data_IF_433476906133
#
_entry.id   IF_433476906133
#
_cell.length_a   1.000
_cell.length_b   1.000
_cell.length_c   1.000
_cell.angle_alpha   90.00
_cell.angle_beta   90.00
_cell.angle_gamma   90.00
#
_symmetry.space_group_name_H-M   'P 1'
#
loop_
_entity.id
_entity.type
_entity.pdbx_description
1 polymer ?
#
# COMPACT_ATOMS: atom_id res chain seq x y z
N UNK A 1 16.61 2.40 4.29
CA UNK A 1 16.10 1.91 3.17
C UNK A 1 15.12 2.26 2.67
N UNK A 2 14.85 2.49 1.35
CA UNK A 2 13.86 3.30 0.51
C UNK A 2 12.56 2.79 1.06
N UNK A 3 11.60 3.42 0.73
CA UNK A 3 10.24 2.95 1.00
C UNK A 3 9.37 3.71 0.20
N UNK A 4 8.42 3.22 0.04
CA UNK A 4 7.04 3.98 -1.08
C UNK A 4 5.36 4.09 -0.57
N UNK A 5 5.15 5.17 -1.16
CA UNK A 5 3.48 5.04 -1.03
C UNK A 5 2.88 5.55 -2.30
N UNK A 6 1.89 4.64 -1.62
CA UNK A 6 0.74 3.93 -3.39
C UNK A 6 -0.48 4.96 -2.68
N UNK A 7 -1.19 5.80 -3.34
CA UNK A 7 -2.62 6.26 -3.36
C UNK A 7 -3.48 5.42 -3.66
N UNK A 8 -4.39 5.27 -2.55
CA UNK A 8 -5.93 4.41 -3.08
C UNK A 8 -7.16 5.29 -3.10
N UNK A 9 -7.34 5.87 -4.46
CA UNK A 9 -8.47 6.93 -4.91
C UNK A 9 -9.99 6.33 -4.11
N UNK A 10 -10.28 6.35 -2.93
CA UNK A 10 -11.42 6.15 -2.58
C UNK A 10 -12.67 6.68 -3.51
N UNK A 11 -12.53 7.75 -4.13
CA UNK A 11 -13.96 8.08 -4.92
C UNK A 11 -13.99 7.31 -6.48
N UNK A 12 -12.99 6.53 -6.71
CA UNK A 12 -12.60 5.87 -8.09
C UNK A 12 -12.63 4.41 -7.73
N UNK A 13 -11.96 3.85 -7.02
CA UNK A 13 -11.58 2.35 -6.45
C UNK A 13 -12.80 1.69 -5.57
N UNK A 14 -13.42 2.62 -5.22
CA UNK A 14 -14.30 2.19 -3.81
C UNK A 14 -13.31 2.04 -2.65
N UNK A 15 -13.88 2.39 -1.40
CA UNK A 15 -12.85 2.07 -0.02
C UNK A 15 -12.02 0.74 0.20
N UNK A 16 -10.41 0.62 0.51
CA UNK A 16 -9.56 -0.11 0.42
C UNK A 16 -10.09 -1.42 1.72
N UNK A 17 -11.48 -1.36 2.01
CA UNK A 17 -11.85 -2.07 3.26
C UNK A 17 -12.85 -3.50 2.01
N UNK A 18 -13.06 -2.90 1.23
CA UNK A 18 -13.79 -3.27 0.15
C UNK A 18 -12.94 -5.09 -0.65
N UNK A 19 -11.67 -4.20 -0.61
CA UNK A 19 -10.33 -5.46 -1.27
C UNK A 19 -9.67 -5.77 0.06
N UNK A 20 -10.11 -5.84 1.58
CA UNK A 20 -9.01 -5.97 2.43
C UNK A 20 -9.02 -7.58 2.26
N UNK A 21 -10.13 -8.28 1.73
CA UNK A 21 -10.39 -9.80 2.14
C UNK A 21 -9.25 -10.37 1.10
N UNK A 22 -8.82 -9.86 0.15
CA UNK A 22 -7.79 -10.00 -1.32
C UNK A 22 -6.50 -9.97 -0.63
N UNK A 23 -6.72 -8.64 0.00
CA UNK A 23 -5.02 -8.05 0.25
C UNK A 23 -4.55 -8.94 1.19
N UNK A 24 -5.14 -9.76 2.36
CA UNK A 24 -5.20 -10.61 3.72
C UNK A 24 -4.74 -11.67 2.98
N UNK A 25 -4.84 -12.24 1.78
CA UNK A 25 -4.10 -13.31 0.78
C UNK A 25 -2.75 -13.13 0.21
N UNK A 26 -3.00 -12.01 -0.09
CA UNK A 26 -1.88 -11.50 -1.36
C UNK A 26 -1.85 -9.58 -1.05
N UNK A 27 -1.20 -9.11 -0.70
CA UNK A 27 -0.99 -7.54 -0.53
C UNK A 27 -0.29 -6.94 -1.93
N UNK A 28 -0.86 -6.27 -2.30
CA UNK A 28 -0.61 -5.97 -3.62
C UNK A 28 -0.88 -3.77 -3.70
N UNK A 29 -0.54 -3.33 -4.69
CA UNK A 29 -0.75 -1.80 -5.24
C UNK A 29 -0.61 -2.05 -6.79
N UNK A 30 -1.09 -0.98 -7.48
CA UNK A 30 -1.55 -0.29 -8.77
C UNK A 30 -0.24 0.54 -9.06
N UNK A 31 0.07 0.81 -9.88
CA UNK A 31 0.38 1.82 -10.32
C UNK A 31 0.82 1.70 -12.54
N UNK A 32 0.72 2.61 -12.84
CA UNK A 32 0.84 3.05 -14.26
C UNK A 32 2.21 3.06 -15.18
N UNK A 33 2.83 3.57 -14.18
CA UNK A 33 4.55 4.44 -14.19
C UNK A 33 5.58 2.47 -14.06
N UNK A 34 6.05 2.21 -15.08
CA UNK A 34 7.37 0.89 -15.08
C UNK A 34 8.15 1.31 -13.94
N UNK A 35 8.66 2.55 -13.62
CA UNK A 35 9.87 2.90 -12.69
C UNK A 35 9.82 2.70 -12.00
N UNK A 36 8.11 3.41 -11.30
CA UNK A 36 7.59 3.53 -9.74
C UNK A 36 7.36 1.90 -9.63
N UNK A 37 7.02 1.04 -10.67
CA UNK A 37 6.88 -0.35 -10.04
C UNK A 37 7.92 -1.13 -9.27
N UNK A 38 9.06 -1.14 -10.28
CA UNK A 38 10.48 -1.42 -10.67
C UNK A 38 11.49 -1.08 -9.48
N UNK A 39 11.13 0.15 -9.05
CA UNK A 39 11.73 0.41 -7.75
C UNK A 39 11.31 0.12 -6.44
N UNK A 40 10.17 -0.11 -6.62
CA UNK A 40 9.45 -0.69 -5.34
C UNK A 40 9.79 -2.31 -4.65
N UNK A 41 10.46 -3.12 -5.79
CA UNK A 41 11.08 -4.40 -5.60
C UNK A 41 11.82 -4.27 -5.14
N UNK A 42 11.53 -4.84 -3.92
CA UNK A 42 12.30 -5.42 -2.06
C UNK A 42 12.29 -4.50 -1.54
N UNK A 43 11.83 -3.21 -1.27
CA UNK A 43 11.05 -2.53 -0.44
C UNK A 43 9.88 -2.62 -0.07
N UNK A 44 9.60 -2.21 1.34
CA UNK A 44 8.31 -1.63 1.76
C UNK A 44 7.38 -0.51 1.05
N UNK A 45 6.42 -1.14 0.81
CA UNK A 45 5.10 0.25 -0.08
C UNK A 45 4.19 0.29 1.11
N UNK A 46 3.76 1.50 1.44
CA UNK A 46 2.60 1.79 2.39
C UNK A 46 1.60 2.28 1.33
N UNK A 47 0.13 1.78 1.32
CA UNK A 47 -1.45 2.25 0.92
C UNK A 47 -1.91 2.63 1.43
N UNK A 48 -1.89 4.30 1.01
CA UNK A 48 -2.77 5.26 1.87
C UNK A 48 -3.69 5.04 1.20
N UNK A 49 -5.20 5.21 1.84
CA UNK A 49 -6.52 5.44 1.15
C UNK A 49 -6.29 7.02 1.21
N UNK A 50 -7.11 7.62 -0.26
CA UNK A 50 -7.30 9.19 -0.16
C UNK A 50 -9.05 9.20 0.23
N UNK A 51 -9.49 9.78 0.86
CA UNK A 51 -10.85 10.25 0.80
C UNK A 51 -11.12 11.89 0.13
N UNK A 52 -12.09 12.13 -0.27
CA UNK A 52 -12.56 13.48 -0.56
C UNK A 52 -13.90 13.60 0.52
N UNK A 53 -14.11 14.03 1.72
CA UNK A 53 -15.09 13.99 2.59
C UNK A 53 -15.29 15.57 2.24
N UNK A 54 -16.10 16.21 2.59
CA UNK A 54 -16.97 17.72 2.58
C UNK A 54 -16.11 18.90 1.75
N UNK A 55 -15.80 18.16 0.89
CA UNK A 55 -14.34 18.83 0.18
C UNK A 55 -13.15 18.84 0.45
N UNK A 56 -12.99 18.63 1.62
CA UNK A 56 -11.70 18.25 2.64
C UNK A 56 -11.12 16.77 1.90
N UNK A 57 -9.52 16.46 1.74
CA UNK A 57 -9.30 15.52 1.25
C UNK A 57 -8.31 15.57 2.38
N UNK A 58 -8.75 13.76 2.67
CA UNK A 58 -7.84 13.32 3.80
C UNK A 58 -6.90 11.56 3.77
N UNK A 59 -6.59 11.15 4.29
CA UNK A 59 -5.30 10.34 3.94
C UNK A 59 -5.50 9.05 5.32
N UNK A 60 -5.60 8.16 4.87
CA UNK A 60 -5.78 6.81 5.53
C UNK A 60 -4.77 5.93 5.45
N UNK A 61 -4.05 5.23 5.89
CA UNK A 61 -3.09 4.16 6.40
C UNK A 61 -3.62 2.90 6.37
N UNK A 62 -3.87 1.95 5.60
CA UNK A 62 -4.47 0.67 5.59
C UNK A 62 -3.32 -0.25 5.60
N UNK A 63 -2.52 -0.72 4.92
CA UNK A 63 -1.40 -1.17 4.86
C UNK A 63 -0.09 -1.29 4.93
N UNK A 64 0.57 -2.04 5.00
CA UNK A 64 1.75 -1.99 4.59
C UNK A 64 2.90 -3.35 4.10
N UNK A 65 3.17 -3.20 3.26
CA UNK A 65 3.88 -4.54 2.81
C UNK A 65 5.29 -4.56 1.66
N UNK A 66 5.90 -5.53 1.95
CA UNK A 66 7.26 -5.80 1.15
C UNK A 66 7.17 -6.34 -0.53
N UNK A 67 7.39 -5.38 -1.52
CA UNK A 67 7.06 -5.68 -2.41
C UNK A 67 7.83 -7.04 -3.33
N UNK A 68 7.57 -7.77 -3.70
CA UNK A 68 8.56 -9.13 -4.36
C UNK A 68 8.54 -8.91 -5.72
N UNK A 69 7.73 -8.47 -6.56
CA UNK A 69 7.04 -8.68 -8.07
C UNK A 69 6.51 -7.27 -8.42
N UNK A 70 6.91 -7.19 -9.81
CA UNK A 70 5.69 -6.40 -10.52
C UNK A 70 4.50 -7.47 -11.54
N UNK A 71 3.69 -7.70 -12.17
CA UNK A 71 3.41 -8.10 -12.95
C UNK A 71 2.49 -7.23 -13.88
N UNK A 72 2.57 -7.70 -15.31
CA UNK A 72 1.81 -7.28 -15.99
C UNK A 72 -0.10 -8.45 -16.55
N UNK A 73 -0.82 -7.90 -16.74
CA UNK A 73 -1.96 -8.58 -17.18
C UNK A 73 -1.73 -9.39 -17.77
N UNK A 74 -2.00 -10.62 -18.29
CA UNK A 74 -2.17 -11.20 -19.41
C UNK A 74 -2.39 -11.06 -20.65
N UNK A 75 -1.92 -11.11 -21.74
CA UNK A 75 -2.66 -10.59 -23.20
C UNK A 75 -2.74 -8.96 -23.25
N UNK A 76 -1.67 -8.25 -22.24
CA UNK A 76 -1.13 -6.61 -22.36
C UNK A 76 -2.75 -5.70 -22.02
N UNK A 77 -3.58 -6.03 -21.39
CA UNK A 77 -4.68 -5.50 -20.76
C UNK A 77 -4.34 -4.44 -19.73
N UNK A 78 -5.47 -4.28 -18.84
CA UNK A 78 -5.24 -3.44 -18.23
C UNK A 78 -5.95 -3.70 -16.18
N UNK A 79 -4.97 -3.89 -15.39
CA UNK A 79 -5.75 -3.86 -13.74
C UNK A 79 -6.70 -2.76 -13.60
N UNK A 80 -7.35 -3.49 -13.13
CA UNK A 80 -8.83 -2.42 -12.99
C UNK A 80 -8.93 -1.39 -13.72
N UNK A 81 -8.80 -1.92 -14.96
CA UNK A 81 -9.58 -1.25 -16.25
C UNK A 81 -8.44 0.24 -16.23
N UNK A 82 -7.72 0.47 -15.96
CA UNK A 82 -6.80 1.31 -15.37
C UNK A 82 -5.06 1.43 -15.53
N UNK A 83 -5.02 0.69 -14.88
CA UNK A 83 -3.38 0.24 -14.25
C UNK A 83 -2.55 -0.64 -15.48
N UNK A 84 -1.54 -0.30 -15.55
CA UNK A 84 -0.32 -1.44 -16.17
C UNK A 84 0.25 -2.59 -15.57
N UNK A 85 0.38 -2.43 -14.82
CA UNK A 85 1.02 -2.41 -13.33
C UNK A 85 0.55 -3.36 -12.12
N UNK A 86 0.66 -4.28 -11.63
CA UNK A 86 0.50 -4.78 -9.98
C UNK A 86 2.06 -5.27 -9.45
N UNK A 87 2.19 -4.49 -8.16
CA UNK A 87 3.34 -5.01 -7.30
C UNK A 87 2.53 -5.63 -6.52
N UNK A 88 3.00 -6.75 -6.27
CA UNK A 88 2.20 -8.25 -5.31
C UNK A 88 3.69 -8.10 -4.21
N UNK A 89 3.58 -8.60 -3.22
CA UNK A 89 4.19 -9.26 -1.79
C UNK A 89 4.68 -10.67 -2.10
N UNK A 90 5.45 -10.73 -1.32
CA UNK A 90 5.77 -12.58 -1.56
C UNK A 90 4.78 -13.23 -0.60
N UNK A 91 4.69 -14.64 -0.72
CA UNK A 91 4.10 -15.74 -0.09
C UNK A 91 5.36 -16.28 0.77
N UNK A 92 5.12 -16.51 2.21
CA UNK A 92 4.34 -15.16 2.87
C UNK A 92 4.06 -13.96 2.88
N UNK A 93 3.85 -13.22 3.15
CA UNK A 93 3.81 -11.69 2.89
C UNK A 93 4.58 -11.10 4.34
N UNK A 94 5.34 -10.51 3.36
CA UNK A 94 6.33 -9.29 5.06
C UNK A 94 5.50 -8.21 5.06
N UNK A 95 4.88 -7.96 6.21
CA UNK A 95 4.58 -6.57 6.44
C UNK A 95 2.89 -6.62 7.46
N UNK A 96 2.37 -5.53 7.49
CA UNK A 96 1.22 -5.34 8.05
C UNK A 96 0.17 -4.90 7.82
N UNK A 97 -1.14 -4.79 8.40
CA UNK A 97 -2.47 -4.11 8.03
C UNK A 97 -3.62 -3.72 8.74
N UNK A 98 -4.20 -2.73 8.88
CA UNK A 98 -5.43 -2.74 9.75
C UNK A 98 -7.04 -2.94 8.94
N UNK A 99 -7.58 -3.76 9.95
CA UNK A 99 -9.01 -4.15 9.97
C UNK A 99 -9.93 -2.52 9.12
N UNK A 100 -9.81 -1.68 9.57
CA UNK A 100 -10.16 -0.41 9.25
C UNK A 100 -9.00 0.69 9.34
N UNK A 101 -8.94 1.37 7.88
CA UNK A 101 -7.44 2.37 7.37
C UNK A 101 -7.66 3.38 8.82
N UNK A 102 -6.37 3.64 9.04
CA UNK A 102 -6.04 4.59 10.77
C UNK A 102 -5.55 5.71 9.92
N UNK A 103 -6.68 7.01 9.75
CA UNK A 103 -6.57 8.30 9.63
C UNK A 103 -4.65 8.59 10.15
N UNK A 104 -4.19 9.72 8.90
CA UNK A 104 -3.30 9.81 8.93
C UNK A 104 -2.99 11.11 9.49
N UNK A 105 -2.72 11.78 10.56
CA UNK A 105 -2.91 13.05 11.21
C UNK A 105 -1.34 13.90 11.60
N UNK A 106 -0.46 13.40 11.15
CA UNK A 106 1.26 13.88 11.23
C UNK A 106 0.72 15.04 10.14
N UNK A 107 0.87 16.30 10.40
CA UNK A 107 1.11 17.50 9.03
C UNK A 107 2.30 17.28 8.09
N UNK A 108 3.26 16.66 8.82
CA UNK A 108 4.42 16.53 7.32
C UNK A 108 4.20 15.79 6.15
N UNK A 109 3.55 14.35 7.01
CA UNK A 109 3.19 13.28 5.73
C UNK A 109 2.05 13.98 4.89
N UNK A 110 1.08 14.64 5.73
CA UNK A 110 -0.12 15.16 4.87
C UNK A 110 0.13 16.24 4.08
N UNK A 111 1.28 16.75 3.88
CA UNK A 111 1.64 17.64 3.28
C UNK A 111 2.49 17.03 2.43
N UNK A 112 3.13 16.38 2.49
CA UNK A 112 3.94 15.17 1.64
C UNK A 112 3.35 14.75 0.54
N UNK A 113 2.33 14.28 1.03
CA UNK A 113 1.00 13.76 0.17
C UNK A 113 0.60 14.29 -0.53
N UNK A 114 0.37 15.56 -0.51
CA UNK A 114 -0.87 16.52 -1.09
C UNK A 114 -0.03 16.93 -2.14
N UNK A 115 1.34 16.70 -2.23
CA UNK A 115 2.19 17.78 -3.63
C UNK A 115 2.29 16.36 -4.73
N UNK A 116 2.21 15.07 -4.12
CA UNK A 116 2.19 13.80 -5.09
C UNK A 116 0.85 13.76 -5.98
N UNK A 117 1.35 13.49 -6.86
CA UNK A 117 0.34 12.85 -7.97
C UNK A 117 0.32 11.16 -7.75
N UNK A 118 -1.23 10.71 -8.06
CA UNK A 118 -1.51 9.33 -8.11
C UNK A 118 0.02 8.51 -8.56
N UNK A 119 -0.41 7.48 -8.22
CA UNK A 119 0.60 6.43 -8.85
C UNK A 119 1.71 6.39 -7.28
N UNK A 120 3.04 5.37 -7.56
CA UNK A 120 3.71 5.07 -6.10
C UNK A 120 5.05 6.37 -6.51
N UNK A 121 5.47 6.57 -5.17
CA UNK A 121 6.03 7.96 -4.88
C UNK A 121 6.99 7.20 -3.74
N UNK A 122 8.49 7.76 -3.80
CA UNK A 122 9.63 6.77 -3.14
C UNK A 122 9.09 8.02 -1.72
N UNK A 123 8.92 7.97 -0.13
CA UNK A 123 8.95 8.40 0.78
C UNK A 123 9.86 9.21 1.16
N UNK A 124 10.00 10.17 1.37
CA UNK A 124 11.95 10.88 1.91
C UNK A 124 12.06 9.77 3.13
N UNK A 125 13.01 9.53 3.43
CA UNK A 125 13.75 8.68 4.69
C UNK A 125 13.68 9.18 5.84
N UNK A 126 13.55 10.95 5.95
CA UNK A 126 12.69 11.18 7.59
C UNK A 126 11.09 10.85 7.78
N UNK A 127 10.46 10.71 6.49
CA UNK A 127 8.79 10.12 7.05
C UNK A 127 8.73 8.83 7.10
N UNK A 128 9.48 7.85 6.58
CA UNK A 128 9.34 6.30 6.73
C UNK A 128 8.73 5.82 8.28
N UNK A 129 9.81 6.56 8.99
CA UNK A 129 9.81 6.21 10.64
C UNK A 129 8.44 6.36 11.30
N UNK A 130 8.20 7.87 10.79
CA UNK A 130 6.36 8.31 11.21
C UNK A 130 5.81 7.35 10.78
N UNK A 131 5.37 6.80 9.62
CA UNK A 131 4.93 5.77 8.79
C UNK A 131 4.57 4.25 9.85
N UNK A 132 5.66 4.08 9.54
CA UNK A 132 6.48 2.49 10.60
C UNK A 132 5.21 3.11 11.70
N UNK A 133 5.52 4.02 12.46
CA UNK A 133 5.11 4.52 14.56
C UNK A 133 3.35 3.89 14.00
N UNK A 134 2.79 4.32 13.22
CA UNK A 134 1.17 4.24 13.08
C UNK A 134 1.05 2.58 13.21
N UNK A 135 1.92 1.58 12.96
CA UNK A 135 1.69 0.23 13.19
C UNK A 135 1.89 0.00 14.66
N UNK A 136 0.67 0.02 15.30
CA UNK A 136 1.47 -0.45 17.27
C UNK A 136 1.70 -1.75 17.03
N UNK A 137 1.91 -2.51 17.99
CA UNK A 137 1.73 -3.86 18.36
C UNK A 137 0.49 -4.75 18.29
N UNK A 138 -0.37 -4.10 17.92
CA UNK A 138 -2.07 -4.33 17.70
C UNK A 138 -2.23 -4.06 16.28
N UNK A 139 -1.53 -3.99 15.84
CA UNK A 139 -1.39 -3.90 13.79
C UNK A 139 -1.71 -5.36 13.66
N UNK A 140 -2.13 -6.03 12.58
CA UNK A 140 -2.14 -7.53 12.39
C UNK A 140 -0.88 -7.27 11.14
N UNK A 141 -0.27 -8.43 11.65
CA UNK A 141 0.87 -8.74 11.22
C UNK A 141 0.03 -9.37 9.61
N UNK A 142 0.42 -10.03 8.60
CA UNK A 142 -0.12 -10.87 7.80
C UNK A 142 0.69 -12.36 8.13
N UNK A 143 -0.02 -13.34 8.36
CA UNK A 143 0.11 -14.35 8.69
C UNK A 143 0.93 -15.03 7.79
N UNK A 144 2.22 -15.26 8.89
CA UNK A 144 3.35 -16.34 8.22
C UNK A 144 3.21 -17.58 8.38
N UNK A 145 2.38 -18.60 7.01
CA UNK A 145 2.11 -19.96 7.27
C UNK A 145 3.38 -20.82 7.70
N UNK A 146 3.96 -20.46 8.36
CA UNK A 146 5.39 -21.37 8.79
C UNK A 146 4.73 -21.27 10.29
N UNK A 147 3.69 -21.78 10.64
CA UNK A 147 3.63 -22.44 12.40
C UNK A 147 2.53 -23.25 12.67
N UNK A 148 2.19 -24.69 11.74
CA UNK A 148 1.97 -26.02 12.58
C UNK A 148 2.97 -26.72 11.55
N UNK A 149 3.76 -27.18 12.94
CA UNK A 149 3.02 -27.86 14.10
C UNK A 149 3.22 -29.65 13.81
N UNK A 150 4.46 -29.89 14.33
CA UNK A 150 4.96 -31.23 14.20
C UNK A 150 3.76 -32.26 14.64
N UNK A 151 3.87 -33.27 14.17
CA UNK A 151 3.32 -35.19 14.16
C UNK A 151 4.66 -35.54 13.69
#
# INVERSE_FOLDING_TARGET
>A
MPAFAVKHLAYERGPLIKIMKRVKAQPYSFTSKEPEASNAIGHYVFVIEVRKERGETTYWLGYKYRACDKVKPAGGGLWDSEFKFKNIASQPPDGAYFENPVQITDHRICNWLTTKQPGMAEIPPTLVPVLDELFPPAARMFANPSSSGTR
#
